data_IF_778758835639
#
_entry.id   IF_778758835639
#
_cell.length_a   1.000
_cell.length_b   1.000
_cell.length_c   1.000
_cell.angle_alpha   90.00
_cell.angle_beta   90.00
_cell.angle_gamma   90.00
#
_symmetry.space_group_name_H-M   'P 1'
#
loop_
_entity.id
_entity.type
_entity.pdbx_description
1 polymer ?
#
# COMPACT_ATOMS: atom_id res chain seq x y z
N UNK A 1 46.98 -36.74 -8.36
CA UNK A 1 45.47 -35.87 -8.06
C UNK A 1 44.78 -36.43 -9.15
N UNK A 2 43.79 -37.34 -8.82
CA UNK A 2 42.63 -37.57 -9.51
C UNK A 2 41.81 -36.58 -10.17
N UNK A 3 41.72 -36.01 -11.61
CA UNK A 3 41.67 -35.21 -12.23
C UNK A 3 39.12 -35.17 -11.96
N UNK A 4 39.09 -36.44 -11.51
CA UNK A 4 37.48 -36.35 -11.15
C UNK A 4 37.42 -35.50 -9.89
N UNK A 5 38.50 -35.48 -9.03
CA UNK A 5 37.99 -34.36 -7.68
C UNK A 5 38.40 -33.12 -8.41
N UNK A 6 39.24 -32.89 -9.27
CA UNK A 6 39.11 -31.22 -9.52
C UNK A 6 38.16 -30.69 -10.23
N UNK A 7 37.12 -31.93 -11.50
CA UNK A 7 36.41 -31.23 -11.51
C UNK A 7 35.09 -30.78 -10.50
N UNK A 8 34.52 -31.58 -9.66
CA UNK A 8 33.96 -31.65 -8.70
C UNK A 8 34.20 -30.09 -7.63
N UNK A 9 35.35 -29.91 -7.31
CA UNK A 9 36.35 -29.35 -6.81
C UNK A 9 35.86 -27.20 -7.35
N UNK A 10 36.33 -27.73 -9.01
CA UNK A 10 35.64 -26.27 -9.63
C UNK A 10 34.27 -25.83 -9.82
N UNK A 11 33.34 -27.32 -9.89
CA UNK A 11 31.80 -27.08 -9.82
C UNK A 11 31.40 -25.96 -8.86
N UNK A 12 32.02 -27.15 -7.81
CA UNK A 12 31.58 -26.28 -6.37
C UNK A 12 31.89 -24.83 -6.16
N UNK A 13 32.97 -24.44 -6.53
CA UNK A 13 33.43 -23.13 -7.02
C UNK A 13 32.62 -22.50 -7.51
N UNK A 14 32.15 -22.76 -8.51
CA UNK A 14 31.36 -21.66 -9.40
C UNK A 14 30.01 -22.16 -9.24
N UNK A 15 29.36 -22.82 -8.33
CA UNK A 15 27.75 -22.65 -7.89
C UNK A 15 28.34 -21.97 -6.56
N UNK A 16 28.55 -21.82 -5.67
CA UNK A 16 29.24 -20.87 -4.66
C UNK A 16 29.40 -19.49 -5.40
N UNK A 17 30.13 -19.55 -6.33
CA UNK A 17 30.84 -17.93 -6.78
C UNK A 17 29.42 -17.41 -8.00
N UNK A 18 29.01 -17.50 -8.84
CA UNK A 18 27.42 -17.75 -9.02
C UNK A 18 26.43 -17.42 -8.28
N UNK A 19 26.17 -18.44 -7.09
CA UNK A 19 25.47 -17.72 -5.79
C UNK A 19 25.25 -16.66 -5.38
N UNK A 20 26.60 -16.29 -4.49
CA UNK A 20 27.04 -15.26 -3.39
C UNK A 20 27.06 -13.89 -5.14
N UNK A 21 27.67 -14.46 -6.13
CA UNK A 21 27.03 -12.71 -6.43
C UNK A 21 25.66 -12.77 -7.24
N UNK A 22 24.90 -13.74 -7.62
CA UNK A 22 23.10 -13.27 -7.74
C UNK A 22 23.12 -12.66 -6.51
N UNK A 23 23.46 -13.09 -5.03
CA UNK A 23 22.89 -12.17 -4.22
C UNK A 23 23.25 -11.33 -3.27
N UNK A 24 24.49 -10.66 -4.21
CA UNK A 24 25.42 -9.63 -4.34
C UNK A 24 24.48 -8.57 -5.29
N UNK A 25 24.14 -8.97 -6.58
CA UNK A 25 23.24 -7.98 -7.47
C UNK A 25 22.00 -7.87 -6.72
N UNK A 26 21.19 -9.17 -6.09
CA UNK A 26 20.34 -8.61 -5.36
C UNK A 26 19.76 -7.61 -4.31
N UNK A 27 20.69 -7.78 -3.75
CA UNK A 27 21.44 -6.67 -2.73
C UNK A 27 21.72 -5.26 -3.04
N UNK A 28 22.24 -5.06 -4.32
CA UNK A 28 22.32 -3.87 -4.99
C UNK A 28 21.30 -3.18 -4.90
N UNK A 29 20.12 -4.33 -6.04
CA UNK A 29 19.05 -3.55 -6.14
C UNK A 29 18.18 -3.36 -5.27
N UNK A 30 17.84 -3.96 -4.04
CA UNK A 30 17.16 -3.75 -2.68
C UNK A 30 17.75 -1.90 -2.15
N UNK A 31 18.83 -2.21 -1.95
CA UNK A 31 19.44 -1.28 -1.68
C UNK A 31 19.35 0.20 -2.52
N UNK A 32 19.60 0.17 -3.75
CA UNK A 32 18.40 1.33 -4.99
C UNK A 32 17.16 1.33 -4.80
N UNK A 33 16.70 0.29 -4.34
CA UNK A 33 15.11 0.32 -4.25
C UNK A 33 15.06 1.40 -2.78
N UNK A 34 15.57 1.30 -1.61
CA UNK A 34 15.86 1.76 -0.19
C UNK A 34 16.47 3.30 -0.65
N UNK A 35 17.45 3.56 -1.98
CA UNK A 35 17.97 4.73 -2.29
C UNK A 35 17.28 5.34 -3.10
N UNK A 36 16.57 5.30 -4.17
CA UNK A 36 15.58 5.91 -4.99
C UNK A 36 14.34 5.95 -4.20
N UNK A 37 13.93 5.32 -2.94
CA UNK A 37 12.65 6.21 -1.91
C UNK A 37 13.47 7.25 -1.12
N UNK A 38 15.05 7.65 -1.26
CA UNK A 38 14.95 8.48 -0.13
C UNK A 38 15.76 9.76 -0.56
N UNK A 39 16.33 9.78 -2.17
CA UNK A 39 16.41 10.64 -2.64
C UNK A 39 15.75 11.85 -3.44
N UNK A 40 14.31 11.16 -3.43
CA UNK A 40 13.36 12.42 -4.17
C UNK A 40 12.64 12.97 -3.44
N UNK A 41 13.18 13.24 -2.13
CA UNK A 41 12.08 14.04 -0.84
C UNK A 41 12.73 15.52 -0.56
N UNK A 42 14.01 15.27 -0.78
CA UNK A 42 14.59 17.05 -0.38
C UNK A 42 14.88 17.77 -1.70
N UNK A 43 14.30 17.74 -2.88
CA UNK A 43 14.48 18.50 -4.06
C UNK A 43 13.23 19.04 -4.73
N UNK A 44 12.33 19.11 -4.22
CA UNK A 44 10.82 20.17 -4.74
C UNK A 44 10.57 21.04 -3.83
N UNK A 45 10.97 21.18 -2.93
CA UNK A 45 10.31 22.72 -2.18
C UNK A 45 10.69 24.33 -2.59
N UNK A 46 10.24 24.88 -2.90
CA UNK A 46 10.60 26.17 -3.76
C UNK A 46 10.47 26.41 -5.40
N UNK A 47 9.47 26.39 -5.66
CA UNK A 47 9.09 27.94 -6.66
C UNK A 47 7.61 27.42 -7.21
N UNK A 48 6.98 28.48 -7.06
CA UNK A 48 5.70 29.17 -8.05
C UNK A 48 4.12 28.27 -6.84
N UNK A 49 4.09 28.97 -6.20
CA UNK A 49 2.58 29.74 -6.05
C UNK A 49 2.33 30.62 -6.95
N UNK A 50 1.41 30.29 -7.95
CA UNK A 50 0.60 31.42 -8.60
C UNK A 50 -0.41 31.55 -8.16
N UNK A 51 -0.86 32.86 -7.46
CA UNK A 51 -2.37 32.94 -6.88
C UNK A 51 -3.31 32.51 -8.26
N UNK A 52 -4.53 31.91 -7.65
CA UNK A 52 -5.20 31.99 -8.41
C UNK A 52 -7.02 32.09 -7.42
N UNK A 53 -7.01 33.53 -7.57
CA UNK A 53 -7.99 33.53 -6.54
C UNK A 53 -9.58 33.20 -7.13
N UNK A 54 -10.16 32.17 -6.80
CA UNK A 54 -11.39 31.91 -7.28
C UNK A 54 -12.21 31.89 -5.83
N UNK A 55 -13.25 33.02 -5.31
CA UNK A 55 -13.77 33.74 -4.82
C UNK A 55 -14.24 32.34 -4.03
N UNK A 56 -13.83 32.81 -3.01
CA UNK A 56 -14.51 32.17 -1.51
C UNK A 56 -15.80 32.72 -1.63
N UNK A 57 -16.53 32.28 -1.12
CA UNK A 57 -17.77 32.14 0.00
C UNK A 57 -17.35 31.67 1.07
N UNK A 58 -17.04 32.81 1.72
CA UNK A 58 -16.83 33.36 3.46
C UNK A 58 -17.64 32.17 3.93
N UNK A 59 -17.69 31.19 4.50
CA UNK A 59 -18.29 30.14 5.51
C UNK A 59 -17.60 30.35 6.63
N UNK A 60 -17.63 30.78 7.91
CA UNK A 60 -16.62 30.06 8.79
C UNK A 60 -16.00 29.65 9.11
N UNK A 61 -14.82 29.41 9.47
CA UNK A 61 -13.41 29.12 9.10
C UNK A 61 -13.58 27.52 10.69
N UNK A 62 -14.37 26.80 10.28
CA UNK A 62 -14.09 25.73 11.42
C UNK A 62 -13.07 25.28 10.95
N UNK A 63 -12.47 25.22 11.93
CA UNK A 63 -11.39 24.50 12.52
C UNK A 63 -10.99 23.02 11.74
N UNK A 64 -10.66 22.55 10.47
CA UNK A 64 -10.86 21.18 10.13
C UNK A 64 -9.46 20.54 10.34
N UNK A 65 -9.80 19.27 11.79
CA UNK A 65 -8.90 18.47 11.05
C UNK A 65 -8.85 17.07 10.33
N UNK A 66 -7.88 16.56 10.24
CA UNK A 66 -7.37 15.32 9.30
C UNK A 66 -8.53 14.00 10.01
N UNK A 67 -8.95 13.73 9.82
CA UNK A 67 -9.65 12.37 9.80
C UNK A 67 -8.66 11.19 9.96
N UNK A 68 -8.21 10.79 10.83
CA UNK A 68 -7.11 9.34 11.31
C UNK A 68 -7.76 8.03 10.25
N UNK A 69 -9.47 7.71 11.18
CA UNK A 69 -9.89 6.93 11.32
C UNK A 69 -10.66 6.62 9.90
N UNK A 70 -10.01 5.78 9.25
CA UNK A 70 -11.26 5.56 7.72
C UNK A 70 -11.15 4.67 6.82
N UNK A 71 -11.61 3.58 6.30
CA UNK A 71 -12.38 2.74 5.56
C UNK A 71 -11.96 3.34 3.87
N UNK A 72 -11.25 2.72 3.21
CA UNK A 72 -11.57 3.07 1.83
C UNK A 72 -11.39 1.94 1.00
N UNK A 73 -12.62 1.23 0.70
CA UNK A 73 -12.63 0.00 0.16
C UNK A 73 -12.64 0.60 -1.47
N UNK A 74 -11.45 -0.11 -1.91
CA UNK A 74 -10.59 -0.31 -3.02
C UNK A 74 -11.83 -1.02 -4.50
N UNK A 75 -11.79 -0.44 -5.20
CA UNK A 75 -12.35 -0.84 -5.92
C UNK A 75 -11.83 -1.27 -7.74
N UNK A 76 -11.75 -1.79 -8.53
CA UNK A 76 -11.16 -2.35 -9.53
C UNK A 76 -11.48 -1.21 -11.00
N UNK A 77 -10.12 -0.97 -11.41
CA UNK A 77 -9.94 0.15 -12.50
C UNK A 77 -11.08 1.27 -12.59
N UNK A 78 -10.79 1.87 -11.34
CA UNK A 78 -11.17 2.84 -10.77
C UNK A 78 -10.11 3.70 -10.61
N UNK A 79 -9.00 3.51 -10.36
CA UNK A 79 -7.83 4.52 -10.49
C UNK A 79 -7.35 4.60 -8.95
N UNK A 80 -8.42 3.50 -7.93
CA UNK A 80 -8.14 3.12 -6.94
C UNK A 80 -6.68 2.86 -6.00
N UNK A 81 -5.75 2.39 -7.09
CA UNK A 81 -4.52 2.19 -6.71
C UNK A 81 -3.61 3.76 -6.54
N UNK A 82 -3.74 4.37 -7.10
CA UNK A 82 -3.27 5.95 -6.52
C UNK A 82 -3.91 6.19 -4.81
N UNK A 83 -5.20 6.61 -5.28
CA UNK A 83 -6.03 6.64 -4.07
C UNK A 83 -5.01 5.57 -2.73
N UNK A 84 -5.23 4.49 -3.02
CA UNK A 84 -4.26 3.31 -1.60
C UNK A 84 -2.84 4.28 -1.74
N UNK A 85 -2.35 4.22 -2.96
CA UNK A 85 -1.05 4.36 -2.51
C UNK A 85 -0.86 6.32 -1.51
N UNK A 86 -1.51 6.89 -1.82
CA UNK A 86 -1.40 7.96 -1.07
C UNK A 86 -2.37 7.80 0.14
N UNK A 87 -2.87 6.83 0.53
CA UNK A 87 -3.68 6.69 2.03
C UNK A 87 -2.37 5.76 2.47
N UNK A 88 -1.97 5.21 1.78
CA UNK A 88 -0.82 4.40 2.65
C UNK A 88 0.29 4.82 3.58
N UNK A 89 0.56 6.11 2.10
CA UNK A 89 2.07 7.08 3.01
C UNK A 89 1.13 7.41 3.90
N UNK A 90 -0.31 8.16 4.10
CA UNK A 90 -1.19 8.66 5.31
C UNK A 90 -0.63 8.06 6.59
N UNK A 91 -1.00 7.15 6.18
CA UNK A 91 -1.19 6.03 7.54
C UNK A 91 0.45 5.86 8.15
N UNK A 92 1.42 5.17 7.42
CA UNK A 92 2.50 5.45 7.85
C UNK A 92 2.87 6.55 8.33
N UNK A 93 3.04 7.78 7.75
CA UNK A 93 3.52 9.06 8.38
C UNK A 93 2.77 9.41 9.84
N UNK A 94 1.45 8.65 9.86
CA UNK A 94 1.36 9.23 11.22
C UNK A 94 0.44 7.78 11.79
N UNK A 95 1.49 6.72 11.83
CA UNK A 95 1.47 5.10 12.79
C UNK A 95 0.15 5.03 13.32
N UNK A 96 -0.61 4.94 11.89
CA UNK A 96 -1.83 4.33 11.71
C UNK A 96 -1.72 2.66 11.66
N UNK A 97 -2.35 2.22 12.47
CA UNK A 97 -2.88 0.80 12.24
C UNK A 97 -3.87 0.27 10.98
N UNK A 98 -3.34 0.15 10.23
CA UNK A 98 -3.98 -0.63 8.64
C UNK A 98 -4.18 -2.32 8.49
N UNK A 99 -5.67 -2.67 8.82
CA UNK A 99 -5.91 -3.98 8.39
C UNK A 99 -5.60 -4.28 6.83
N UNK A 100 -4.16 -5.14 7.63
CA UNK A 100 -3.13 -5.94 6.07
C UNK A 100 -4.44 -7.11 5.86
N UNK A 101 -4.07 -7.97 4.57
CA UNK A 101 -4.81 -9.60 4.62
C UNK A 101 -3.79 -10.23 4.80
N UNK A 102 -3.69 -11.60 5.00
CA UNK A 102 -2.55 -12.43 5.27
C UNK A 102 -1.98 -13.05 4.20
N UNK A 103 -2.76 -12.82 3.21
CA UNK A 103 -1.90 -12.89 1.66
C UNK A 103 -2.51 -12.13 0.50
N UNK A 104 -1.45 -12.19 -0.14
CA UNK A 104 -2.23 -11.53 -1.45
C UNK A 104 -2.33 -10.46 -1.45
N UNK A 105 -3.48 -9.99 -2.61
CA UNK A 105 -3.32 -7.98 -2.70
C UNK A 105 -5.07 -7.99 -2.30
N UNK A 106 -5.92 -8.73 -2.06
CA UNK A 106 -7.57 -8.78 -1.73
C UNK A 106 -7.10 -9.30 -0.47
N UNK A 107 -8.86 -8.15 0.63
CA UNK A 107 -9.27 -8.81 1.78
C UNK A 107 -9.64 -9.59 1.56
N UNK A 108 -11.28 -9.25 0.72
CA UNK A 108 -12.47 -10.58 0.80
C UNK A 108 -13.14 -10.23 -0.46
N UNK A 109 -12.98 -11.30 -1.47
CA UNK A 109 -14.21 -11.04 -2.99
C UNK A 109 -14.24 -12.75 -3.63
N UNK A 110 -15.73 -12.44 -3.89
CA UNK A 110 -16.77 -12.21 -3.75
C UNK A 110 -17.67 -12.05 -2.21
N UNK A 111 -17.23 -12.96 -1.42
CA UNK A 111 -17.38 -13.01 0.12
C UNK A 111 -17.23 -12.20 1.63
N UNK A 112 -17.85 -11.86 1.98
CA UNK A 112 -17.18 -11.44 3.20
C UNK A 112 -15.68 -11.93 4.04
N UNK A 113 -14.50 -11.03 4.71
CA UNK A 113 -13.59 -11.23 4.97
C UNK A 113 -13.78 -12.73 6.01
N UNK A 114 -13.30 -13.70 6.23
CA UNK A 114 -13.37 -14.78 7.01
C UNK A 114 -11.97 -14.46 8.09
N UNK A 115 -12.18 -14.74 9.61
CA UNK A 115 -11.00 -14.37 10.70
C UNK A 115 -9.27 -14.55 10.03
N UNK A 116 -9.40 -15.67 9.19
CA UNK A 116 -7.82 -15.85 8.58
C UNK A 116 -7.72 -15.01 7.37
N UNK A 117 -8.20 -14.24 6.70
CA UNK A 117 -7.99 -13.42 5.75
C UNK A 117 -6.94 -12.31 6.09
N UNK A 118 -6.61 -12.03 7.43
CA UNK A 118 -6.02 -10.48 7.76
C UNK A 118 -5.64 -10.97 8.94
N UNK A 119 -4.35 -9.89 9.03
CA UNK A 119 -3.33 -9.82 10.39
C UNK A 119 -3.85 -9.64 11.44
N UNK A 120 -4.21 -10.26 12.53
CA UNK A 120 -4.73 -10.13 13.61
C UNK A 120 -3.74 -9.34 14.67
N UNK A 121 -4.47 -7.82 14.90
CA UNK A 121 -3.53 -7.46 16.32
C UNK A 121 -4.49 -7.59 17.58
N UNK A 122 -3.91 -7.80 18.80
CA UNK A 122 -4.03 -8.00 19.50
C UNK A 122 -5.45 -7.70 20.14
N UNK A 123 -6.01 -6.75 19.99
CA UNK A 123 -7.16 -5.83 20.47
C UNK A 123 -7.99 -6.05 19.50
N UNK A 124 -8.03 -6.18 18.10
CA UNK A 124 -9.09 -6.48 16.84
C UNK A 124 -9.57 -5.26 16.59
N UNK A 125 -8.51 -4.21 16.87
CA UNK A 125 -9.04 -2.92 15.99
C UNK A 125 -7.66 -1.66 15.61
N UNK A 126 -8.42 -1.38 14.16
CA UNK A 126 -7.65 -1.14 13.32
C UNK A 126 -8.38 0.61 12.91
N UNK A 127 -7.25 1.48 12.73
CA UNK A 127 -7.33 2.91 12.32
C UNK A 127 -7.96 2.66 10.74
N UNK A 128 -7.23 1.98 10.01
CA UNK A 128 -7.26 2.33 8.92
C UNK A 128 -7.60 0.47 7.63
N UNK A 129 -8.34 1.01 6.72
CA UNK A 129 -8.51 0.27 5.76
C UNK A 129 -8.33 0.43 4.05
N UNK A 130 -7.47 -0.49 3.53
CA UNK A 130 -7.19 0.44 2.00
C UNK A 130 -7.63 -0.93 0.89
N UNK A 131 -8.20 -1.98 1.24
CA UNK A 131 -7.84 -3.08 0.10
C UNK A 131 -9.58 -3.34 -0.12
N UNK A 132 -9.51 -4.01 -1.12
CA UNK A 132 -10.30 -4.29 -1.85
C UNK A 132 -11.48 -5.58 -0.78
N UNK A 133 -12.46 -5.48 -0.58
CA UNK A 133 -13.63 -5.97 -0.49
C UNK A 133 -14.81 -5.58 -0.51
N UNK A 134 -16.19 -6.69 0.00
CA UNK A 134 -17.52 -6.17 -0.04
C UNK A 134 -17.85 -4.85 1.26
N UNK A 135 -18.45 -3.89 1.36
CA UNK A 135 -18.79 -3.70 2.14
C UNK A 135 -19.74 -3.86 2.89
N UNK A 136 -19.46 -4.76 4.19
CA UNK A 136 -20.47 -5.13 5.76
C UNK A 136 -19.98 -4.12 6.52
N UNK A 137 -21.13 -3.18 7.00
CA UNK A 137 -21.44 -2.63 8.06
C UNK A 137 -21.14 -3.03 9.36
N UNK A 138 -21.89 -4.35 9.73
CA UNK A 138 -21.68 -5.06 10.65
C UNK A 138 -20.12 -5.75 11.01
N UNK A 139 -19.74 -6.35 10.10
CA UNK A 139 -18.32 -6.64 9.95
C UNK A 139 -17.74 -5.35 10.20
N UNK A 140 -17.47 -4.46 9.73
CA UNK A 140 -16.73 -3.33 9.94
C UNK A 140 -16.98 -2.49 11.17
N UNK A 141 -17.84 -2.39 11.87
CA UNK A 141 -17.87 -2.05 13.33
C UNK A 141 -17.62 -2.81 13.78
N UNK A 142 -17.23 -4.00 14.08
CA UNK A 142 -16.66 -4.31 15.19
C UNK A 142 -14.82 -4.17 15.45
N UNK A 143 -14.17 -4.32 14.18
CA UNK A 143 -13.06 -3.88 14.04
C UNK A 143 -12.65 -2.63 14.12
N UNK A 144 -13.87 -1.71 13.63
CA UNK A 144 -13.35 -0.12 13.45
C UNK A 144 -14.12 0.77 14.26
N UNK A 145 -13.72 1.74 14.78
CA UNK A 145 -14.18 2.66 15.70
C UNK A 145 -15.79 3.26 15.26
N UNK A 146 -16.56 3.85 16.22
CA UNK A 146 -17.61 4.12 15.21
C UNK A 146 -17.16 5.42 14.64
N UNK A 147 -16.46 6.25 14.83
CA UNK A 147 -15.93 7.14 14.32
C UNK A 147 -15.53 7.35 12.88
N UNK A 148 -15.31 6.23 12.47
CA UNK A 148 -14.16 5.95 11.20
C UNK A 148 -15.39 6.44 10.06
N UNK A 149 -14.82 7.12 8.91
CA UNK A 149 -15.43 7.48 7.95
C UNK A 149 -15.00 6.58 6.64
N UNK A 150 -16.55 6.04 5.72
CA UNK A 150 -16.18 5.12 4.84
C UNK A 150 -16.17 5.87 3.41
N UNK A 151 -15.18 5.34 2.62
CA UNK A 151 -14.70 6.56 1.37
C UNK A 151 -14.49 4.84 0.66
N UNK A 152 -15.65 5.43 -0.80
CA UNK A 152 -15.45 4.43 -1.73
C UNK A 152 -15.58 5.11 -3.30
N UNK A 153 -14.57 4.66 -4.50
CA UNK A 153 -14.14 4.92 -5.61
C UNK A 153 -15.83 4.58 -6.64
N UNK A 154 -16.43 5.19 -6.82
CA UNK A 154 -17.24 5.14 -7.77
C UNK A 154 -16.69 5.74 -9.14
N UNK A 155 -16.92 4.45 -9.87
CA UNK A 155 -16.47 5.19 -11.34
C UNK A 155 -17.93 4.85 -12.23
N UNK A 156 -18.59 5.80 -13.07
CA UNK A 156 -19.97 5.80 -14.25
C UNK A 156 -19.00 4.49 -14.84
N UNK A 157 -20.21 3.87 -15.56
CA UNK A 157 -19.96 2.53 -15.89
C UNK A 157 -20.27 2.95 -17.53
N UNK A 158 -19.54 3.60 -18.19
CA UNK A 158 -19.39 4.04 -19.47
C UNK A 158 -17.84 2.93 -20.29
N UNK A 159 -17.23 3.03 -19.53
CA UNK A 159 -15.27 2.75 -19.67
C UNK A 159 -15.56 1.32 -19.20
N UNK A 160 -15.67 0.21 -18.99
CA UNK A 160 -15.05 -0.65 -18.13
C UNK A 160 -15.26 -2.41 -19.22
N UNK A 161 -15.25 -1.62 -20.67
CA UNK A 161 -15.00 -2.69 -21.75
C UNK A 161 -13.77 -2.32 -22.37
N UNK A 162 -12.61 -1.99 -22.16
CA UNK A 162 -11.86 -1.60 -23.02
C UNK A 162 -10.75 -1.84 -22.38
N UNK A 163 -10.26 -3.04 -21.65
CA UNK A 163 -9.04 -3.04 -20.72
C UNK A 163 -9.28 -4.89 -20.43
N UNK A 164 -9.13 -5.49 -21.73
CA UNK A 164 -8.41 -7.11 -21.57
C UNK A 164 -7.01 -7.12 -22.86
#
# INVERSE_FOLDING_TARGET
MSTRALFTVMLVIIINGTAIYYYSQISRNVEQTSEESSVQYEQQDQTHIKDNKRKETRTSSKSCHPRRKFVFIKTHKTGSCTAVNIFQRYAISHHLSVLMPSGGHLLAWPFPPAEEDYVHTPDEQYDVLLNHMRYNKTWLRNKFSADTAYICKERYIVDFKQSK
#
